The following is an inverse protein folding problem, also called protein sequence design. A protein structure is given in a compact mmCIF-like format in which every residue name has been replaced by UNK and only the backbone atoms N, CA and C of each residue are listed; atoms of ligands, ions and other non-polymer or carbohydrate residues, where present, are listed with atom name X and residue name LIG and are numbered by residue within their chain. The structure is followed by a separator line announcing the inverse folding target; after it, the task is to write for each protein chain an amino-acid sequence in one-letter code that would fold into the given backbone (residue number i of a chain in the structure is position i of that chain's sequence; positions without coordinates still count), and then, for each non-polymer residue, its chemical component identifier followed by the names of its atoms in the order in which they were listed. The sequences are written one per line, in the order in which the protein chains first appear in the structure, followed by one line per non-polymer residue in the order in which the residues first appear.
data_IF_719054632909
#
_entry.id   IF_719054632909
#
_cell.length_a   1.000
_cell.length_b   1.000
_cell.length_c   1.000
_cell.angle_alpha   90.00
_cell.angle_beta   90.00
_cell.angle_gamma   90.00
#
_symmetry.space_group_name_H-M   'P 1'
#
loop_
_entity.id
_entity.type
_entity.pdbx_description
1 polymer ?
#
# COMPACT_ATOMS: atom_id res chain seq x y z
N UNK A 1 -23.69 -47.65 -28.75
CA UNK A 1 -23.16 -46.32 -28.93
C UNK A 1 -21.64 -47.08 -28.93
N UNK A 2 -21.04 -47.23 -30.49
CA UNK A 2 -19.48 -47.90 -31.08
C UNK A 2 -18.44 -46.86 -30.34
N UNK A 3 -17.31 -47.98 -30.08
CA UNK A 3 -16.76 -47.43 -28.73
C UNK A 3 -15.52 -46.04 -29.98
N UNK A 4 -15.86 -45.64 -30.82
CA UNK A 4 -15.28 -45.36 -32.09
C UNK A 4 -15.41 -43.97 -31.91
N UNK A 5 -17.31 -43.96 -31.92
CA UNK A 5 -17.75 -42.94 -31.71
C UNK A 5 -17.63 -42.05 -30.85
N UNK A 6 -17.56 -42.67 -28.98
CA UNK A 6 -16.99 -42.28 -27.77
C UNK A 6 -16.04 -41.45 -27.76
N UNK A 7 -14.96 -42.51 -28.55
CA UNK A 7 -13.51 -41.30 -28.06
C UNK A 7 -13.17 -40.17 -28.90
N UNK A 8 -14.17 -40.00 -30.22
CA UNK A 8 -14.45 -38.92 -31.07
C UNK A 8 -14.47 -37.50 -30.37
N UNK A 9 -15.79 -38.29 -29.65
CA UNK A 9 -16.51 -37.57 -28.72
C UNK A 9 -15.95 -36.49 -27.47
N UNK A 10 -14.94 -37.56 -26.80
CA UNK A 10 -13.57 -37.22 -25.62
C UNK A 10 -13.00 -36.25 -26.38
N UNK A 11 -12.10 -36.94 -27.35
CA UNK A 11 -11.20 -35.95 -27.87
C UNK A 11 -11.83 -34.39 -28.25
N UNK A 12 -12.68 -34.08 -28.94
CA UNK A 12 -13.61 -33.16 -29.29
C UNK A 12 -13.58 -32.74 -28.00
N UNK A 13 -13.79 -33.08 -26.86
CA UNK A 13 -14.78 -32.13 -25.78
C UNK A 13 -13.42 -31.79 -25.34
N UNK A 14 -12.07 -32.54 -24.71
CA UNK A 14 -11.13 -32.25 -24.53
C UNK A 14 -10.45 -31.36 -25.17
N UNK A 15 -10.21 -30.98 -26.52
CA UNK A 15 -9.52 -30.14 -27.65
C UNK A 15 -10.51 -28.49 -27.00
N UNK A 16 -12.05 -28.57 -26.79
CA UNK A 16 -12.76 -27.08 -26.30
C UNK A 16 -12.11 -27.27 -25.09
N UNK A 17 -11.59 -27.87 -23.98
CA UNK A 17 -11.39 -27.25 -22.88
C UNK A 17 -10.03 -26.79 -22.80
N UNK A 18 -9.25 -27.08 -23.86
CA UNK A 18 -7.85 -26.29 -24.15
C UNK A 18 -7.93 -25.23 -24.41
N UNK A 19 -8.86 -24.32 -24.87
CA UNK A 19 -9.46 -23.04 -25.57
C UNK A 19 -9.54 -22.05 -24.65
N UNK A 20 -9.81 -22.37 -23.52
CA UNK A 20 -10.13 -21.58 -22.05
C UNK A 20 -8.81 -20.72 -21.38
N UNK A 21 -7.21 -21.53 -21.91
CA UNK A 21 -6.52 -20.70 -21.35
C UNK A 21 -6.21 -19.53 -21.74
N UNK A 22 -7.05 -17.99 -21.36
CA UNK A 22 -7.18 -16.98 -21.08
C UNK A 22 -5.78 -16.74 -20.73
N UNK A 23 -5.00 -16.08 -21.44
CA UNK A 23 -3.69 -15.56 -21.15
C UNK A 23 -4.45 -14.19 -20.46
N UNK A 24 -4.00 -14.21 -19.08
CA UNK A 24 -4.10 -12.85 -18.67
C UNK A 24 -2.96 -11.95 -18.79
N UNK A 25 -3.08 -11.24 -19.85
CA UNK A 25 -2.49 -10.26 -20.35
C UNK A 25 -1.78 -9.35 -19.52
N UNK A 26 -0.80 -9.62 -18.60
CA UNK A 26 -0.13 -8.67 -18.10
C UNK A 26 0.62 -7.78 -18.57
N UNK A 27 0.28 -6.65 -18.20
CA UNK A 27 0.80 -5.41 -19.02
C UNK A 27 1.94 -4.11 -18.02
N UNK A 28 2.72 -3.55 -18.60
CA UNK A 28 3.52 -3.10 -17.91
C UNK A 28 3.49 -1.40 -18.12
N UNK A 29 3.29 -0.71 -16.96
CA UNK A 29 2.55 0.84 -16.75
C UNK A 29 3.96 1.57 -16.77
N UNK A 30 4.37 2.53 -17.29
CA UNK A 30 6.31 3.47 -16.79
C UNK A 30 5.92 5.04 -17.86
N UNK A 31 6.69 5.49 -16.57
CA UNK A 31 6.55 6.89 -17.52
C UNK A 31 8.11 7.45 -16.58
N UNK A 32 8.03 8.90 -16.51
CA UNK A 32 9.03 9.32 -15.82
C UNK A 32 8.58 10.90 -15.01
N UNK A 33 9.28 11.37 -13.88
CA UNK A 33 8.68 11.99 -13.88
C UNK A 33 10.11 13.58 -13.41
N UNK A 34 9.21 14.73 -13.25
CA UNK A 34 9.95 16.04 -13.73
C UNK A 34 9.60 17.09 -12.37
N UNK A 35 10.64 17.77 -12.11
CA UNK A 35 10.32 19.45 -11.80
C UNK A 35 9.98 20.23 -12.96
N UNK A 36 8.37 20.45 -13.15
CA UNK A 36 8.24 21.55 -13.63
C UNK A 36 9.12 22.89 -14.20
N UNK A 37 9.68 23.20 -12.91
CA UNK A 37 10.74 24.56 -13.48
C UNK A 37 12.19 24.12 -13.58
N UNK A 38 12.66 23.35 -12.51
CA UNK A 38 13.78 23.40 -12.82
C UNK A 38 14.58 22.03 -13.93
N UNK A 39 13.13 21.42 -14.31
CA UNK A 39 13.33 20.61 -15.43
C UNK A 39 13.96 19.08 -15.12
N UNK A 40 14.53 18.68 -13.86
CA UNK A 40 15.31 17.67 -13.10
C UNK A 40 14.74 16.30 -12.51
N UNK A 41 14.52 15.24 -13.05
CA UNK A 41 14.29 13.97 -12.83
C UNK A 41 14.15 14.18 -11.02
N UNK A 42 13.11 13.80 -10.93
CA UNK A 42 12.70 13.39 -9.59
C UNK A 42 13.04 11.93 -8.78
N UNK A 43 14.41 11.84 -8.29
CA UNK A 43 14.82 10.87 -8.08
C UNK A 43 14.17 10.49 -6.37
N UNK A 44 13.80 8.49 -6.10
CA UNK A 44 13.06 8.70 -5.09
C UNK A 44 11.52 9.36 -4.86
N UNK A 45 10.75 9.47 -5.76
CA UNK A 45 9.44 10.29 -5.40
C UNK A 45 8.58 8.53 -5.52
N UNK A 46 7.13 8.86 -4.58
CA UNK A 46 6.42 7.81 -4.55
C UNK A 46 5.12 8.15 -5.34
N UNK A 47 5.33 6.86 -6.52
CA UNK A 47 4.53 6.56 -7.42
C UNK A 47 3.64 5.15 -6.89
N UNK A 48 1.88 5.60 -6.81
CA UNK A 48 1.48 4.24 -6.57
C UNK A 48 0.07 4.37 -7.88
N UNK A 49 -0.21 3.20 -7.71
CA UNK A 49 -1.25 3.11 -8.85
C UNK A 49 -2.40 2.22 -7.74
N UNK A 50 -3.49 3.25 -8.30
CA UNK A 50 -4.90 2.95 -7.69
C UNK A 50 -5.71 2.65 -8.82
N UNK A 51 -7.21 1.52 -8.31
CA UNK A 51 -8.17 1.65 -9.02
C UNK A 51 -9.02 3.06 -9.15
N UNK A 52 -9.50 3.22 -10.52
CA UNK A 52 -9.87 4.48 -10.48
C UNK A 52 -11.44 4.62 -9.98
N UNK A 53 -12.13 3.51 -9.78
CA UNK A 53 -13.21 3.54 -9.15
C UNK A 53 -13.71 3.63 -7.55
N UNK A 54 -12.86 3.15 -6.67
CA UNK A 54 -12.49 3.57 -5.32
C UNK A 54 -11.23 3.95 -4.57
N UNK A 55 -10.02 4.37 -5.16
CA UNK A 55 -8.82 4.72 -5.71
C UNK A 55 -8.24 3.89 -3.82
N UNK A 56 -8.53 1.99 -4.39
CA UNK A 56 -7.63 0.95 -3.56
C UNK A 56 -6.24 0.96 -4.22
N UNK A 57 -5.36 0.76 -3.44
CA UNK A 57 -4.13 0.61 -3.80
C UNK A 57 -3.57 -0.85 -4.47
N UNK A 58 -3.51 -0.81 -5.83
CA UNK A 58 -2.80 -2.16 -6.64
C UNK A 58 -1.70 -2.06 -6.32
N UNK A 59 -0.45 -1.38 -6.43
CA UNK A 59 0.94 -1.39 -6.32
C UNK A 59 1.45 0.34 -6.09
N UNK A 60 3.30 0.31 -5.67
CA UNK A 60 3.26 1.45 -5.68
C UNK A 60 4.82 1.19 -6.00
N UNK A 61 5.45 2.18 -6.77
CA UNK A 61 6.89 1.85 -6.67
C UNK A 61 7.12 3.59 -6.31
N UNK A 62 9.13 3.51 -6.68
CA UNK A 62 9.74 4.85 -6.49
C UNK A 62 10.30 4.96 -7.23
N UNK A 63 10.75 6.29 -8.15
CA UNK A 63 11.50 6.87 -9.05
C UNK A 63 12.88 6.20 -8.98
N UNK A 64 13.75 6.01 -10.17
CA UNK A 64 14.98 5.85 -10.31
C UNK A 64 15.87 7.28 -10.60
N UNK A 65 16.91 7.22 -10.07
CA UNK A 65 17.98 8.63 -10.43
C UNK A 65 17.34 8.80 -11.73
N UNK A 66 16.78 8.44 -12.83
CA UNK A 66 16.69 9.40 -13.98
C UNK A 66 15.35 9.64 -13.92
N UNK A 67 14.75 9.78 -12.40
CA UNK A 67 13.24 9.67 -12.03
C UNK A 67 11.80 8.90 -13.03
N UNK A 68 12.19 7.90 -13.88
CA UNK A 68 11.61 6.51 -14.17
C UNK A 68 10.86 5.85 -13.15
N UNK A 69 9.66 5.35 -13.10
CA UNK A 69 8.97 4.35 -12.45
C UNK A 69 8.42 3.47 -13.48
N UNK A 70 8.03 2.30 -13.07
CA UNK A 70 7.35 1.05 -13.65
C UNK A 70 6.63 0.21 -12.68
N UNK A 71 5.47 0.07 -13.15
CA UNK A 71 4.57 -0.95 -12.78
C UNK A 71 4.28 -2.35 -13.67
N UNK A 72 5.16 -3.49 -13.01
CA UNK A 72 5.25 -4.69 -13.85
C UNK A 72 3.68 -5.76 -13.82
N UNK A 73 3.31 -6.27 -14.41
CA UNK A 73 2.32 -7.86 -14.25
C UNK A 73 1.32 -7.04 -14.03
N UNK A 74 0.39 -5.59 -14.25
CA UNK A 74 -0.59 -5.18 -14.22
C UNK A 74 -1.79 -5.66 -14.80
N UNK A 75 -3.26 -5.53 -14.62
CA UNK A 75 -4.23 -6.41 -15.37
C UNK A 75 -4.77 -5.36 -16.31
N UNK A 76 -5.09 -5.51 -17.41
CA UNK A 76 -6.21 -4.47 -17.71
C UNK A 76 -7.15 -3.82 -17.07
N UNK A 77 -7.12 -2.74 -17.51
CA UNK A 77 -8.40 -1.54 -16.53
C UNK A 77 -8.36 -0.20 -16.24
N UNK A 78 -8.76 0.39 -15.62
CA UNK A 78 -9.15 1.71 -15.60
C UNK A 78 -8.32 1.74 -14.25
N UNK A 79 -7.18 2.71 -14.03
CA UNK A 79 -6.05 3.14 -12.88
C UNK A 79 -6.17 4.83 -13.01
N UNK A 80 -5.80 4.96 -11.58
CA UNK A 80 -5.04 6.26 -11.06
C UNK A 80 -3.78 6.30 -10.71
N UNK A 81 -2.84 6.74 -11.57
CA UNK A 81 -1.30 7.47 -10.83
C UNK A 81 -1.69 8.42 -9.60
N UNK A 82 -0.96 8.20 -8.64
CA UNK A 82 -1.00 8.82 -7.19
C UNK A 82 0.59 9.41 -7.61
N UNK A 83 1.33 10.45 -7.91
CA UNK A 83 2.31 10.89 -7.73
C UNK A 83 2.55 11.71 -6.17
N UNK A 84 3.40 11.19 -5.21
CA UNK A 84 3.95 12.13 -3.86
C UNK A 84 5.33 12.02 -3.92
N UNK A 85 5.90 13.63 -3.74
CA UNK A 85 7.58 13.49 -3.09
C UNK A 85 7.28 14.79 -2.40
N UNK A 86 8.35 14.99 -1.77
CA UNK A 86 8.39 15.48 -0.12
C UNK A 86 8.64 17.21 -1.03
N UNK A 87 7.90 18.53 -0.71
CA UNK A 87 8.09 19.39 -0.97
C UNK A 87 7.36 20.06 -2.16
N UNK A 88 6.35 18.87 -3.22
CA UNK A 88 5.85 19.24 -4.18
C UNK A 88 4.39 18.94 -4.14
N UNK A 89 3.50 19.42 -4.94
CA UNK A 89 2.19 19.15 -4.69
C UNK A 89 1.72 18.07 -5.47
N UNK A 90 1.17 16.83 -4.61
CA UNK A 90 0.46 15.49 -5.20
C UNK A 90 -0.32 15.62 -6.51
N UNK A 91 -0.09 14.91 -7.10
CA UNK A 91 -0.80 14.79 -8.56
C UNK A 91 -1.22 13.59 -9.03
N UNK A 92 -2.49 13.26 -9.54
CA UNK A 92 -3.19 12.14 -9.85
C UNK A 92 -3.30 12.30 -11.32
N UNK A 93 -3.06 11.17 -12.13
CA UNK A 93 -3.20 11.08 -13.67
C UNK A 93 -3.99 9.77 -14.02
N UNK A 94 -4.78 9.71 -14.71
CA UNK A 94 -5.76 8.94 -15.04
C UNK A 94 -5.12 8.03 -15.94
N UNK A 95 -5.16 6.36 -16.01
CA UNK A 95 -4.34 5.70 -16.75
C UNK A 95 -5.55 4.69 -17.23
N UNK A 96 -5.81 4.37 -18.73
CA UNK A 96 -6.53 3.40 -19.10
C UNK A 96 -5.70 2.34 -19.87
N UNK A 97 -5.85 1.45 -19.72
CA UNK A 97 -5.08 0.26 -20.03
C UNK A 97 -5.95 -0.02 -21.02
N UNK A 98 -5.49 -0.55 -22.56
CA UNK A 98 -6.01 -1.28 -23.31
C UNK A 98 -5.52 -2.98 -23.45
N UNK A 99 -5.09 -2.97 -24.91
CA UNK A 99 -4.69 -4.52 -24.81
C UNK A 99 -3.32 -4.17 -25.34
N UNK A 100 -2.64 -3.08 -25.09
CA UNK A 100 -1.15 -3.22 -25.45
C UNK A 100 -0.35 -3.57 -23.83
N UNK A 101 1.07 -3.86 -24.26
CA UNK A 101 1.95 -4.88 -23.85
C UNK A 101 2.41 -3.91 -22.48
N UNK A 102 2.80 -2.59 -23.07
CA UNK A 102 3.06 -1.81 -22.47
C UNK A 102 2.51 -0.04 -22.48
N UNK A 103 1.85 0.73 -21.23
CA UNK A 103 1.64 2.15 -21.72
C UNK A 103 2.30 2.84 -21.08
N UNK A 104 2.75 3.38 -21.94
CA UNK A 104 3.62 4.58 -21.97
C UNK A 104 3.19 6.39 -21.04
N UNK A 105 3.09 6.29 -19.81
CA UNK A 105 2.93 7.74 -19.43
C UNK A 105 3.37 8.73 -20.08
N UNK A 106 4.61 8.61 -20.71
CA UNK A 106 5.40 9.67 -20.84
C UNK A 106 5.85 10.94 -19.86
N UNK A 107 6.14 11.87 -19.79
CA UNK A 107 6.77 12.62 -18.72
C UNK A 107 5.88 13.48 -17.93
N UNK A 108 5.68 13.45 -16.79
CA UNK A 108 4.96 13.73 -15.55
C UNK A 108 5.72 15.24 -14.84
N UNK A 109 5.35 16.14 -14.84
CA UNK A 109 5.76 17.43 -14.02
C UNK A 109 5.05 17.99 -12.89
N UNK A 110 6.08 18.13 -11.99
CA UNK A 110 5.53 18.07 -10.87
C UNK A 110 5.85 19.22 -10.43
N UNK A 111 4.69 20.74 -9.70
CA UNK A 111 5.26 21.63 -9.21
C UNK A 111 5.86 21.76 -7.71
N UNK A 112 6.47 22.54 -7.52
CA UNK A 112 6.57 22.40 -6.18
C UNK A 112 5.64 23.50 -4.90
N UNK A 113 5.65 23.34 -3.98
CA UNK A 113 4.53 23.56 -2.99
C UNK A 113 4.30 25.28 -2.88
N UNK A 114 6.18 25.79 -3.32
CA UNK A 114 6.34 26.92 -2.82
C UNK A 114 5.87 27.97 -3.95
N UNK A 115 5.89 27.05 -5.04
CA UNK A 115 5.80 28.38 -6.34
C UNK A 115 4.33 28.62 -6.99
N UNK A 116 3.31 28.13 -6.14
CA UNK A 116 1.81 28.12 -6.28
C UNK A 116 1.14 29.44 -5.24
N UNK A 117 0.53 30.40 -5.71
CA UNK A 117 0.27 31.49 -5.18
C UNK A 117 -0.83 30.96 -4.64
N UNK A 118 -1.46 29.57 -4.76
CA UNK A 118 -3.33 29.24 -4.51
C UNK A 118 -3.24 27.69 -4.52
N UNK A 119 -2.72 27.17 -3.48
CA UNK A 119 -2.82 25.69 -3.70
C UNK A 119 -4.52 25.23 -3.48
N UNK A 120 -5.04 25.18 -4.32
CA UNK A 120 -6.01 24.12 -4.71
C UNK A 120 -5.71 22.74 -3.96
N UNK A 121 -6.19 22.39 -2.66
CA UNK A 121 -6.16 21.01 -1.68
C UNK A 121 -6.94 19.72 -2.43
N UNK A 122 -6.21 19.14 -3.15
CA UNK A 122 -7.43 18.56 -3.93
C UNK A 122 -7.06 17.18 -2.70
N UNK A 123 -9.31 16.88 -2.48
CA UNK A 123 -9.41 16.40 -1.08
C UNK A 123 -8.59 14.82 -0.96
N UNK A 124 -7.90 14.07 -2.10
CA UNK A 124 -7.12 12.93 -2.28
C UNK A 124 -6.11 12.80 -1.73
N UNK A 125 -5.78 12.31 -0.57
CA UNK A 125 -4.47 11.82 -0.10
C UNK A 125 -3.87 10.93 -0.88
N UNK A 126 -2.49 10.29 -0.94
CA UNK A 126 -1.90 9.43 -1.56
C UNK A 126 -1.72 8.61 -0.60
N UNK A 127 -1.90 7.34 -1.32
CA UNK A 127 -1.99 5.70 -0.22
C UNK A 127 -0.57 5.39 0.83
N UNK A 128 -0.08 5.93 -0.17
CA UNK A 128 1.86 5.42 -0.29
C UNK A 128 2.10 7.16 -0.05
N UNK A 129 3.41 7.26 1.24
CA UNK A 129 3.59 8.42 1.37
C UNK A 129 5.47 8.09 2.05
N UNK A 130 6.28 8.06 1.37
CA UNK A 130 7.67 7.64 1.88
C UNK A 130 8.39 8.88 2.17
N UNK A 131 9.12 8.88 3.68
CA UNK A 131 9.88 10.08 4.34
C UNK A 131 10.97 9.83 4.36
N UNK A 132 12.06 9.68 3.76
CA UNK A 132 13.48 9.14 4.06
C UNK A 132 12.83 7.42 4.66
N UNK A 133 13.22 7.36 5.99
CA UNK A 133 13.42 6.12 5.91
C UNK A 133 11.80 5.24 6.85
N UNK A 134 11.01 6.17 6.46
CA UNK A 134 9.71 6.25 7.38
C UNK A 134 8.65 6.19 5.77
N UNK A 135 8.01 4.98 6.11
CA UNK A 135 6.74 4.70 4.79
C UNK A 135 5.17 4.80 5.78
N UNK A 136 4.60 5.72 5.48
CA UNK A 136 3.79 6.02 5.18
C UNK A 136 2.45 5.67 4.71
N UNK A 137 1.29 4.96 4.97
CA UNK A 137 -0.05 4.21 4.45
C UNK A 137 -1.15 4.79 4.89
N UNK A 138 -2.16 5.48 3.88
CA UNK A 138 -3.14 5.75 4.24
C UNK A 138 -4.32 4.91 4.43
N UNK A 139 -5.15 4.52 5.65
CA UNK A 139 -5.95 3.45 5.67
C UNK A 139 -7.03 3.44 4.95
N UNK A 140 -7.68 4.98 4.07
CA UNK A 140 -8.92 4.46 3.15
C UNK A 140 -8.82 4.30 1.71
N UNK A 141 -7.58 3.69 1.53
CA UNK A 141 -7.04 3.25 0.12
C UNK A 141 -6.92 1.83 0.60
N UNK A 142 -6.66 1.02 1.57
CA UNK A 142 -7.08 -0.30 1.98
C UNK A 142 -8.45 -0.65 2.51
N UNK A 143 -9.16 -1.33 1.72
CA UNK A 143 -10.69 -1.80 2.22
C UNK A 143 -10.80 -2.88 2.44
N UNK A 144 -11.04 -2.82 4.07
CA UNK A 144 -11.50 -4.04 4.83
C UNK A 144 -13.40 -3.95 4.84
N UNK A 145 -13.08 -5.54 5.51
CA UNK A 145 -14.56 -5.91 6.15
C UNK A 145 -15.53 -4.48 7.11
N UNK A 146 -16.70 -4.83 7.00
CA UNK A 146 -17.13 -4.45 8.30
C UNK A 146 -16.48 -4.86 9.44
N UNK A 147 -16.69 -4.26 11.10
CA UNK A 147 -16.19 -4.28 11.97
C UNK A 147 -14.57 -5.47 12.01
N UNK A 148 -13.91 -5.27 10.76
CA UNK A 148 -12.40 -5.57 10.49
C UNK A 148 -11.39 -5.13 11.88
N UNK A 149 -10.50 -5.71 12.52
CA UNK A 149 -9.47 -5.21 12.90
C UNK A 149 -8.35 -4.93 12.24
N UNK A 150 -7.48 -4.33 13.28
CA UNK A 150 -6.17 -3.71 12.35
C UNK A 150 -5.35 -4.67 11.75
N UNK A 151 -5.63 -5.73 12.30
CA UNK A 151 -4.61 -7.13 11.52
C UNK A 151 -5.01 -7.46 9.93
N UNK A 152 -6.50 -7.31 10.25
CA UNK A 152 -7.11 -7.54 9.12
C UNK A 152 -6.68 -6.49 7.60
N UNK A 153 -6.51 -5.04 8.41
CA UNK A 153 -6.47 -3.88 7.56
C UNK A 153 -4.28 -4.20 7.09
N UNK A 154 -3.40 -4.51 8.50
CA UNK A 154 -2.20 -4.75 8.16
C UNK A 154 -2.05 -5.71 6.64
N UNK A 155 -3.19 -7.22 7.15
CA UNK A 155 -3.01 -8.20 5.55
C UNK A 155 -3.01 -7.71 4.50
N UNK A 156 -3.86 -6.61 4.56
CA UNK A 156 -3.94 -5.97 2.88
C UNK A 156 -3.14 -4.54 2.03
N UNK A 157 -2.29 -4.82 3.04
CA UNK A 157 -0.83 -4.11 2.93
C UNK A 157 0.47 -4.18 1.93
N UNK A 158 0.78 -3.91 1.31
CA UNK A 158 2.18 -4.57 0.41
C UNK A 158 3.31 -4.39 1.37
N UNK A 159 3.77 -5.75 1.22
CA UNK A 159 5.17 -5.31 2.23
C UNK A 159 4.50 -6.16 3.63
N UNK A 160 3.40 -6.20 4.20
CA UNK A 160 2.72 -6.47 5.31
C UNK A 160 2.47 -7.99 5.32
N UNK A 161 3.14 -9.11 6.13
CA UNK A 161 2.84 -10.18 6.74
C UNK A 161 2.01 -10.58 8.37
N UNK A 162 1.33 -11.23 8.30
CA UNK A 162 0.49 -11.34 10.14
C UNK A 162 0.42 -12.80 9.65
N UNK A 163 1.38 -13.21 10.97
CA UNK A 163 1.54 -14.85 10.80
C UNK A 163 -0.29 -14.88 12.24
N UNK A 164 -0.26 -16.57 12.15
CA UNK A 164 -1.43 -17.14 12.66
C UNK A 164 -1.14 -16.45 14.53
N UNK A 165 -0.12 -16.25 14.96
CA UNK A 165 0.02 -16.01 16.19
C UNK A 165 -0.36 -14.37 16.08
N UNK A 166 -0.24 -13.65 15.28
CA UNK A 166 -0.75 -12.26 15.26
C UNK A 166 0.99 -11.42 15.44
N UNK A 167 2.05 -11.94 15.20
CA UNK A 167 3.25 -11.64 14.88
C UNK A 167 3.08 -10.76 13.31
N UNK A 168 3.87 -9.31 13.34
CA UNK A 168 3.83 -8.52 12.08
C UNK A 168 5.49 -8.34 11.66
N UNK A 169 5.45 -8.90 10.23
CA UNK A 169 7.03 -8.29 9.53
C UNK A 169 6.77 -7.69 8.29
N UNK A 170 7.51 -6.68 8.27
CA UNK A 170 7.37 -5.63 7.22
C UNK A 170 8.78 -5.59 6.21
N UNK A 171 8.57 -6.03 5.05
CA UNK A 171 9.28 -6.45 4.15
C UNK A 171 10.62 -7.38 4.65
N UNK A 172 10.09 -8.30 5.00
CA UNK A 172 11.35 -9.75 6.05
C UNK A 172 11.54 -9.01 7.20
N UNK A 173 11.36 -7.77 7.82
CA UNK A 173 11.64 -7.42 8.98
C UNK A 173 10.53 -7.28 10.07
N UNK A 174 10.71 -8.11 11.37
CA UNK A 174 9.79 -8.70 12.04
C UNK A 174 9.61 -7.27 12.70
N UNK A 175 8.61 -6.70 12.98
CA UNK A 175 7.83 -5.73 13.72
C UNK A 175 7.94 -5.91 15.25
N UNK A 176 8.48 -5.45 16.36
CA UNK A 176 8.67 -5.65 17.65
C UNK A 176 7.81 -4.74 18.35
N UNK A 177 7.59 -3.58 17.62
CA UNK A 177 6.80 -2.71 18.88
C UNK A 177 5.60 -1.99 17.83
N UNK A 178 4.66 -2.00 18.59
CA UNK A 178 3.54 -1.27 18.14
C UNK A 178 3.42 0.44 18.76
N UNK A 179 2.65 1.59 18.37
CA UNK A 179 2.48 2.94 19.37
C UNK A 179 1.09 3.36 18.32
N UNK A 180 0.28 3.89 18.98
CA UNK A 180 -0.97 4.29 18.97
C UNK A 180 -0.51 5.87 19.06
N UNK A 181 -0.78 6.53 18.24
CA UNK A 181 -0.90 7.80 18.28
C UNK A 181 1.01 8.52 18.65
N UNK A 182 1.72 7.80 18.67
CA UNK A 182 2.97 7.64 19.01
C UNK A 182 3.43 7.57 20.41
N UNK A 183 2.51 7.03 21.15
CA UNK A 183 2.64 6.43 22.73
C UNK A 183 2.26 4.96 22.45
N UNK A 184 3.82 4.12 23.53
CA UNK A 184 3.58 2.69 23.23
C UNK A 184 2.08 2.23 23.70
N UNK A 185 1.34 1.56 23.43
CA UNK A 185 0.07 0.46 23.43
C UNK A 185 0.31 -0.94 24.13
N UNK A 186 -0.19 -1.09 25.31
CA UNK A 186 0.10 -2.25 25.89
C UNK A 186 1.32 -2.93 26.15
N UNK A 187 2.05 -2.03 26.33
CA UNK A 187 3.58 -2.76 26.92
C UNK A 187 4.06 -2.77 25.34
N UNK A 188 3.69 -2.01 24.05
CA UNK A 188 4.09 -2.50 22.90
C UNK A 188 3.91 -3.94 22.58
N UNK A 189 3.40 -5.09 23.32
CA UNK A 189 2.74 -5.64 22.08
C UNK A 189 2.45 -5.49 20.87
N UNK A 190 2.54 -6.07 19.62
CA UNK A 190 1.69 -5.66 18.38
C UNK A 190 0.75 -6.38 18.57
N UNK A 191 0.46 -7.88 19.01
CA UNK A 191 -1.04 -8.54 19.01
C UNK A 191 -1.75 -8.26 19.47
N UNK A 192 -1.64 -7.43 20.97
CA UNK A 192 -2.40 -6.80 21.72
C UNK A 192 -3.06 -5.47 21.08
N UNK A 193 -2.13 -4.80 20.27
CA UNK A 193 -3.00 -3.35 19.37
C UNK A 193 -3.28 -3.91 18.31
N UNK A 194 -3.25 -4.84 17.68
CA UNK A 194 -3.66 -5.20 15.91
C UNK A 194 -5.25 -5.85 16.33
N UNK A 195 -5.10 -6.98 17.33
CA UNK A 195 -6.73 -7.82 17.16
C UNK A 195 -7.39 -7.08 18.14
N UNK A 196 -7.64 -5.95 18.63
CA UNK A 196 -8.38 -5.20 19.48
C UNK A 196 -8.95 -3.86 18.63
N UNK A 197 -8.08 -3.03 18.56
CA UNK A 197 -8.31 -1.86 17.34
C UNK A 197 -9.01 -2.38 16.10
N UNK A 198 -9.94 -1.29 16.20
CA UNK A 198 -10.81 -1.47 15.33
C UNK A 198 -10.03 -0.55 13.84
N UNK A 199 -9.92 -1.66 12.90
CA UNK A 199 -9.71 -0.76 11.33
C UNK A 199 -10.29 0.68 10.96
N UNK A 200 -11.40 0.22 11.00
CA UNK A 200 -11.74 2.29 11.04
C UNK A 200 -11.71 2.66 11.39
N UNK A 201 -11.19 3.10 13.02
CA UNK A 201 -10.30 3.78 13.55
C UNK A 201 -9.24 3.98 13.36
N UNK A 202 -8.31 3.71 12.41
CA UNK A 202 -7.16 4.28 12.24
C UNK A 202 -7.04 4.65 10.91
N UNK A 203 -6.50 5.95 10.76
CA UNK A 203 -6.41 7.40 9.73
C UNK A 203 -5.06 7.06 8.56
N UNK A 204 -4.12 6.46 9.34
CA UNK A 204 -2.80 6.40 8.81
C UNK A 204 -1.61 5.12 9.41
N UNK A 205 -0.86 4.29 8.98
CA UNK A 205 -0.35 3.34 9.30
C UNK A 205 1.27 3.92 9.14
N UNK A 206 2.08 4.68 9.97
CA UNK A 206 3.64 4.85 9.98
C UNK A 206 4.38 3.10 10.12
N UNK A 207 5.44 2.90 9.38
CA UNK A 207 6.52 1.75 9.63
C UNK A 207 7.69 2.54 9.30
N UNK A 208 8.77 2.68 10.25
CA UNK A 208 9.89 3.16 10.55
C UNK A 208 10.64 2.30 11.26
N UNK A 209 12.35 2.43 11.08
CA UNK A 209 13.16 1.69 11.86
C UNK A 209 13.44 2.80 12.92
N UNK A 210 14.05 2.25 14.13
CA UNK A 210 14.13 3.25 15.10
C UNK A 210 15.32 2.49 16.09
N UNK A 211 16.49 3.07 16.92
CA UNK A 211 17.30 2.39 17.80
C UNK A 211 16.43 1.89 18.49
N UNK A 212 17.38 0.61 19.40
CA UNK A 212 16.63 -0.23 20.46
C UNK A 212 16.48 0.51 21.29
N UNK A 213 15.19 -0.02 22.65
CA UNK A 213 15.09 0.85 23.69
C UNK A 213 15.88 1.16 24.43
N UNK A 214 17.37 0.07 24.57
CA UNK A 214 18.96 -0.26 25.15
C UNK A 214 19.50 1.50 24.97
N UNK A 215 19.73 1.52 23.68
CA UNK A 215 20.29 2.19 22.99
C UNK A 215 19.70 3.85 23.04
N UNK A 216 18.08 3.80 23.73
CA UNK A 216 17.72 5.20 23.29
C UNK A 216 17.84 5.62 24.59
N UNK A 217 17.63 4.84 25.92
CA UNK A 217 18.15 4.58 27.44
C UNK A 217 19.29 5.56 27.47
N UNK A 218 20.52 5.32 26.96
CA UNK A 218 21.92 4.67 27.62
C UNK A 218 22.25 6.06 26.60
N UNK A 219 21.92 5.90 25.41
CA UNK A 219 22.60 7.47 24.56
C UNK A 219 23.68 6.99 23.86
N UNK A 220 24.04 5.11 23.73
CA UNK A 220 25.35 4.52 23.52
C UNK A 220 24.48 3.81 21.81
N UNK A 221 25.24 3.76 20.68
CA UNK A 221 24.51 3.03 19.71
C UNK A 221 25.07 1.50 20.14
N UNK A 222 23.86 1.03 20.15
CA UNK A 222 24.94 -0.89 20.09
C UNK A 222 24.22 -1.45 18.22
N UNK A 223 23.75 -0.49 17.66
CA UNK A 223 23.54 -0.81 16.57
C UNK A 223 22.97 -1.45 16.40
N UNK A 224 21.87 -1.88 16.87
CA UNK A 224 20.69 -2.77 16.55
C UNK A 224 19.20 -1.37 16.29
N UNK A 225 18.68 -2.34 15.04
CA UNK A 225 17.75 -1.54 14.56
C UNK A 225 16.09 -2.33 15.17
N UNK A 226 15.23 -1.74 15.61
CA UNK A 226 13.79 -2.39 15.48
C UNK A 226 13.10 -1.59 14.80
N UNK A 227 11.89 -2.34 14.12
CA UNK A 227 11.11 -2.20 13.35
C UNK A 227 9.85 -2.47 14.20
N UNK A 228 9.42 -0.64 14.17
CA UNK A 228 8.30 -0.12 14.40
C UNK A 228 7.01 0.39 13.55
N UNK A 229 5.95 0.12 13.91
CA UNK A 229 4.28 0.64 13.63
C UNK A 229 3.71 1.36 14.38
N UNK A 230 3.29 2.88 14.29
CA UNK A 230 2.71 3.55 14.54
C UNK A 230 1.31 3.88 14.03
N UNK A 231 0.47 3.76 14.62
CA UNK A 231 -1.04 3.60 14.37
C UNK A 231 -1.58 5.07 14.42
N UNK A 232 -1.38 5.70 13.94
CA UNK A 232 -2.40 7.23 13.92
C UNK A 232 -3.61 6.68 13.73
N UNK A 233 -4.42 7.42 15.12
CA UNK A 233 -6.17 7.13 14.78
C UNK A 233 -6.77 8.17 14.74
N UNK A 234 -7.70 8.71 13.79
CA UNK A 234 -8.62 9.47 13.16
C UNK A 234 -8.82 10.38 14.23
N UNK A 235 -9.55 11.98 14.14
CA UNK A 235 -8.90 12.72 15.44
C UNK A 235 -10.60 12.53 16.30
N UNK A 236 -11.49 12.15 15.63
CA UNK A 236 -12.65 11.26 15.98
C UNK A 236 -12.89 10.30 16.85
N UNK A 237 -12.01 9.30 16.44
CA UNK A 237 -11.52 8.17 17.59
C UNK A 237 -10.54 7.99 18.55
N UNK A 238 -9.91 9.06 18.77
CA UNK A 238 -8.61 9.42 20.05
C UNK A 238 -9.12 9.31 21.14
N UNK A 239 -10.64 9.64 21.66
CA UNK A 239 -11.07 9.38 22.68
C UNK A 239 -12.00 8.50 22.82
N UNK A 240 -11.90 7.63 22.28
CA UNK A 240 -13.03 6.35 22.12
C UNK A 240 -12.18 5.50 23.27
N UNK A 241 -13.27 4.26 23.67
CA UNK A 241 -12.82 3.51 24.26
C UNK A 241 -13.36 2.13 23.55
N UNK A 242 -12.20 0.97 22.91
CA UNK A 242 -12.57 -0.07 22.66
C UNK A 242 -12.59 -0.98 23.34
N UNK A 243 -13.03 -2.28 23.08
CA UNK A 243 -13.38 -3.26 23.38
C UNK A 243 -14.45 -4.22 23.11
N UNK A 244 -14.20 -5.45 23.16
CA UNK A 244 -14.99 -6.79 22.72
C UNK A 244 -16.10 -7.31 23.92
N UNK A 245 -17.21 -7.25 24.31
CA UNK A 245 -17.89 -7.73 25.31
C UNK A 245 -18.57 -9.17 24.34
N UNK A 246 -17.67 -10.20 24.93
CA UNK A 246 -18.47 -11.27 24.89
C UNK A 246 -19.54 -11.78 25.30
N UNK A 247 -21.19 -11.88 25.35
CA UNK A 247 -21.64 -12.73 26.49
C UNK A 247 -21.90 -13.92 25.81
N UNK A 248 -21.70 -15.24 26.49
CA UNK A 248 -21.93 -16.34 26.36
C UNK A 248 -23.26 -16.63 27.31
N UNK A 249 -24.30 -17.01 26.35
CA UNK A 249 -25.03 -17.22 27.01
C UNK A 249 -25.08 -19.12 27.51
N UNK A 250 -24.81 -19.50 29.24
CA UNK A 250 -25.04 -20.66 28.86
C UNK A 250 -25.99 -21.45 29.22
#
# INVERSE_FOLDING_TARGET
MNKQKLGQFIFISCLLLVSYVGFAQNLTIQGSLKDSIANRALNSATVSLVYAKDSSLVSFSRTNEAGVFNFKNVAPGNYLISVSYVGYVPKWVPVITGTEKTVEMGLIYMNDVNTMSTVTVTARRPPVVINGDSVEFNSENFKTAPNAVVEDLLKKMPGMEVDKAGGITVNGKKVTKVFVNGKEFFTGDPVMATKNLPADAVDKIQVYDRKSDQAMFTGIDDGSEETAINLKLKKDRNKSTFGKLNGGAG
#
